data_IF_332120856235
#
_entry.id   IF_332120856235
#
_cell.length_a   1.000
_cell.length_b   1.000
_cell.length_c   1.000
_cell.angle_alpha   90.00
_cell.angle_beta   90.00
_cell.angle_gamma   90.00
#
_symmetry.space_group_name_H-M   'P 1'
#
loop_
_entity.id
_entity.type
_entity.pdbx_description
1 polymer ?
#
# COMPACT_ATOMS: atom_id res chain seq x y z
N UNK A 1 -17.35 -12.03 -1.92
CA UNK A 1 -17.25 -11.58 -3.49
C UNK A 1 -17.87 -12.89 -4.35
N UNK A 2 -16.74 -13.74 -4.53
CA UNK A 2 -16.58 -14.84 -5.53
C UNK A 2 -18.28 -15.80 -5.14
N UNK A 3 -18.73 -16.21 -3.92
CA UNK A 3 -19.94 -17.00 -4.05
C UNK A 3 -20.99 -16.17 -4.40
N UNK A 4 -21.54 -15.12 -4.13
CA UNK A 4 -22.24 -14.42 -4.43
C UNK A 4 -22.33 -14.00 -6.03
N UNK A 5 -21.15 -13.44 -6.47
CA UNK A 5 -20.96 -13.83 -8.13
C UNK A 5 -21.33 -15.03 -9.03
N UNK A 6 -20.84 -16.04 -8.64
CA UNK A 6 -20.85 -17.43 -8.93
C UNK A 6 -22.44 -17.59 -8.87
N UNK A 7 -22.81 -17.33 -7.66
CA UNK A 7 -24.71 -17.92 -7.45
C UNK A 7 -25.40 -17.12 -8.21
N UNK A 8 -24.76 -15.84 -8.36
CA UNK A 8 -25.70 -14.88 -9.48
C UNK A 8 -25.53 -15.26 -11.01
N UNK A 9 -24.31 -15.74 -11.27
CA UNK A 9 -23.95 -16.65 -12.70
C UNK A 9 -24.83 -17.91 -12.78
N UNK A 10 -25.59 -18.48 -11.62
CA UNK A 10 -26.58 -19.90 -11.99
C UNK A 10 -28.18 -18.58 -12.05
N UNK A 11 -28.13 -17.97 -11.64
CA UNK A 11 -29.76 -17.17 -11.52
C UNK A 11 -29.41 -16.97 -13.24
N UNK A 12 -28.93 -15.88 -13.42
CA UNK A 12 -28.39 -15.65 -15.27
C UNK A 12 -28.69 -16.78 -15.90
N UNK A 13 -27.87 -18.18 -15.45
CA UNK A 13 -28.13 -19.48 -16.25
C UNK A 13 -29.90 -19.93 -16.16
N UNK A 14 -30.44 -19.70 -15.74
CA UNK A 14 -31.84 -20.05 -14.95
C UNK A 14 -31.73 -21.53 -14.16
N UNK A 15 -30.62 -22.02 -13.53
CA UNK A 15 -29.87 -22.94 -12.97
C UNK A 15 -29.99 -22.76 -11.52
N UNK A 16 -30.06 -23.99 -10.76
CA UNK A 16 -30.12 -24.64 -9.11
C UNK A 16 -30.82 -22.86 -8.67
N UNK A 17 -31.76 -22.40 -9.02
CA UNK A 17 -32.32 -21.32 -8.22
C UNK A 17 -31.95 -21.29 -6.12
N UNK A 18 -32.69 -22.20 -6.39
CA UNK A 18 -33.16 -21.91 -4.70
C UNK A 18 -31.62 -22.43 -3.65
N UNK A 19 -30.67 -23.03 -4.33
CA UNK A 19 -29.34 -23.14 -3.81
C UNK A 19 -28.31 -21.88 -4.04
N UNK A 20 -28.93 -21.12 -5.24
CA UNK A 20 -27.99 -20.05 -5.73
C UNK A 20 -28.75 -18.87 -4.66
N UNK A 21 -29.99 -18.82 -4.45
CA UNK A 21 -30.38 -18.11 -3.50
C UNK A 21 -30.04 -18.14 -2.37
N UNK A 22 -30.37 -19.16 -1.31
CA UNK A 22 -29.57 -19.74 -0.35
C UNK A 22 -27.99 -19.06 -0.46
N UNK A 23 -26.97 -19.01 -1.13
CA UNK A 23 -25.70 -18.96 -1.57
C UNK A 23 -25.45 -17.52 -1.37
N UNK A 24 -26.25 -16.72 -1.90
CA UNK A 24 -26.14 -15.38 -1.80
C UNK A 24 -26.65 -14.80 -0.70
N UNK A 25 -27.35 -14.82 -0.32
CA UNK A 25 -27.77 -14.75 1.40
C UNK A 25 -26.68 -15.28 2.12
N UNK A 26 -26.36 -16.03 2.68
CA UNK A 26 -24.97 -16.12 3.32
C UNK A 26 -23.93 -15.28 3.30
N UNK A 27 -23.27 -15.53 2.01
CA UNK A 27 -22.29 -15.24 0.92
C UNK A 27 -22.29 -13.47 0.99
N UNK A 28 -23.81 -12.99 0.99
CA UNK A 28 -23.76 -11.05 1.10
C UNK A 28 -23.71 -10.98 2.88
N UNK A 29 -24.03 -11.66 3.76
CA UNK A 29 -23.89 -11.25 5.02
C UNK A 29 -22.66 -11.17 5.53
N UNK A 30 -22.03 -12.05 5.08
CA UNK A 30 -20.26 -12.29 5.29
C UNK A 30 -19.78 -11.73 5.49
N UNK A 31 -20.03 -11.26 3.64
CA UNK A 31 -19.54 -10.00 2.77
C UNK A 31 -19.74 -8.75 3.40
N UNK A 32 -20.81 -8.27 3.91
CA UNK A 32 -20.82 -7.28 4.44
C UNK A 32 -20.03 -7.08 5.73
N UNK A 33 -20.04 -8.21 6.77
CA UNK A 33 -19.21 -7.95 7.92
C UNK A 33 -17.73 -8.27 7.69
N UNK A 34 -17.43 -8.85 6.94
CA UNK A 34 -16.07 -8.86 6.22
C UNK A 34 -15.48 -7.53 5.73
N UNK A 35 -16.55 -7.07 5.21
CA UNK A 35 -15.87 -5.47 4.28
C UNK A 35 -15.52 -4.71 5.55
N UNK A 36 -16.68 -4.44 6.31
CA UNK A 36 -17.19 -3.50 7.57
C UNK A 36 -15.95 -3.56 8.55
N UNK A 37 -15.38 -4.73 8.74
CA UNK A 37 -14.10 -5.12 9.39
C UNK A 37 -12.89 -4.69 8.54
N UNK A 38 -13.23 -4.58 7.88
CA UNK A 38 -11.60 -4.76 6.90
C UNK A 38 -11.28 -3.25 6.48
N UNK A 39 -12.43 -2.30 6.59
CA UNK A 39 -12.41 -1.06 7.00
C UNK A 39 -12.11 -0.68 8.49
N UNK A 40 -12.17 -0.94 8.60
CA UNK A 40 -12.35 -1.05 10.37
C UNK A 40 -10.52 -1.38 10.34
N UNK A 41 -10.45 -2.25 10.40
CA UNK A 41 -8.86 -2.48 10.33
C UNK A 41 -8.04 -1.36 10.22
N UNK A 42 -8.46 -0.96 8.07
CA UNK A 42 -7.89 -0.12 7.50
C UNK A 42 -7.59 0.84 8.25
N UNK A 43 -8.41 1.68 8.96
CA UNK A 43 -8.49 2.90 9.52
C UNK A 43 -7.30 2.67 10.74
N UNK A 44 -7.45 1.56 11.47
CA UNK A 44 -6.31 1.64 12.33
C UNK A 44 -4.70 1.05 11.59
N UNK A 45 -4.93 0.73 10.55
CA UNK A 45 -3.36 0.52 9.90
C UNK A 45 -2.94 1.79 9.16
N UNK A 46 -4.15 2.53 8.75
CA UNK A 46 -3.72 4.19 8.40
C UNK A 46 -3.25 5.08 9.42
N UNK A 47 -3.66 5.09 10.92
CA UNK A 47 -3.33 5.49 12.02
C UNK A 47 -1.89 4.97 12.09
N UNK A 48 -1.19 3.89 11.99
CA UNK A 48 -0.26 3.35 12.11
C UNK A 48 0.58 3.72 11.15
N UNK A 49 0.43 3.71 9.68
CA UNK A 49 1.19 4.39 9.35
C UNK A 49 2.01 5.63 9.48
N UNK A 50 0.79 6.55 9.63
CA UNK A 50 0.87 8.38 9.61
C UNK A 50 1.93 8.50 11.05
N UNK A 51 1.92 7.45 12.04
CA UNK A 51 2.68 7.24 13.25
C UNK A 51 4.21 6.80 13.14
N UNK A 52 4.75 5.92 11.89
CA UNK A 52 5.92 5.02 11.89
C UNK A 52 6.38 5.00 10.62
N UNK A 53 5.51 6.03 9.42
CA UNK A 53 5.86 5.87 7.78
C UNK A 53 5.39 7.40 7.38
N UNK A 54 5.34 8.09 8.18
CA UNK A 54 5.09 9.55 7.78
C UNK A 54 5.30 9.92 6.09
N UNK A 55 6.63 9.18 5.74
CA UNK A 55 6.48 9.24 4.11
C UNK A 55 5.92 8.68 3.01
N UNK A 56 4.64 7.44 3.31
CA UNK A 56 4.62 6.49 2.73
C UNK A 56 2.69 7.00 3.00
N UNK A 57 2.92 8.12 4.12
CA UNK A 57 1.01 8.86 4.34
C UNK A 57 1.24 9.60 3.47
N UNK A 58 2.11 10.77 3.24
CA UNK A 58 2.40 11.54 2.05
C UNK A 58 2.39 11.26 0.94
N UNK A 59 3.01 10.30 0.43
CA UNK A 59 3.30 9.68 -0.98
C UNK A 59 1.65 9.23 -1.21
N UNK A 60 1.38 8.48 -0.24
CA UNK A 60 -0.63 8.03 -0.38
C UNK A 60 -1.37 8.97 -0.76
N UNK A 61 -1.12 10.06 -0.11
CA UNK A 61 -2.01 11.49 -0.08
C UNK A 61 -1.43 12.33 -1.36
N UNK A 62 -0.62 12.15 -1.74
CA UNK A 62 -0.11 13.64 -2.92
C UNK A 62 -0.23 14.79 -2.29
N UNK A 63 0.39 15.00 -0.81
CA UNK A 63 1.09 15.88 0.43
C UNK A 63 2.61 16.25 0.26
N UNK A 64 2.39 16.67 -0.60
CA UNK A 64 4.36 17.42 -0.73
C UNK A 64 4.29 18.66 0.55
N UNK A 65 3.29 19.52 0.69
CA UNK A 65 3.55 20.39 2.06
C UNK A 65 2.52 20.50 3.08
N UNK A 66 3.38 20.12 4.22
CA UNK A 66 2.38 19.81 5.22
C UNK A 66 2.24 20.53 5.82
N UNK A 67 1.15 20.56 7.30
CA UNK A 67 0.79 21.22 7.76
C UNK A 67 -0.76 20.59 9.18
N UNK A 68 -1.19 21.69 9.43
CA UNK A 68 -2.39 21.42 10.71
C UNK A 68 -3.39 21.20 9.83
N UNK A 69 -4.61 20.65 9.97
CA UNK A 69 -6.13 21.15 8.70
C UNK A 69 -5.65 20.30 7.67
N UNK A 70 -4.95 19.36 7.68
CA UNK A 70 -4.76 18.34 6.22
C UNK A 70 -6.05 18.33 5.56
N UNK A 71 -6.45 18.40 4.32
CA UNK A 71 -7.83 17.74 4.02
C UNK A 71 -7.21 16.58 3.44
N UNK A 72 -8.31 15.58 3.41
CA UNK A 72 -8.28 14.07 2.48
C UNK A 72 -8.55 14.77 1.42
N UNK A 73 -7.88 14.04 0.49
CA UNK A 73 -7.97 14.46 -0.71
C UNK A 73 -8.50 12.37 -1.77
N UNK A 74 -10.09 12.93 -1.93
CA UNK A 74 -11.14 12.13 -2.25
C UNK A 74 -11.26 12.18 -3.58
N UNK A 75 -10.62 12.82 -4.77
CA UNK A 75 -10.77 12.96 -5.97
C UNK A 75 -9.80 13.88 -6.57
N UNK A 76 -8.56 12.99 -6.60
CA UNK A 76 -7.71 14.17 -7.27
C UNK A 76 -6.76 13.68 -8.57
N UNK A 77 -6.26 14.16 -9.64
CA UNK A 77 -5.15 14.22 -10.54
C UNK A 77 -4.07 14.53 -10.39
N UNK A 78 -3.20 14.61 -10.54
CA UNK A 78 -1.80 14.45 -10.53
C UNK A 78 -1.36 15.07 -11.51
N UNK A 79 -0.09 16.22 -11.35
CA UNK A 79 0.14 17.10 -12.29
C UNK A 79 1.40 15.91 -12.62
N UNK A 80 1.41 15.20 -14.13
CA UNK A 80 2.29 14.94 -14.47
C UNK A 80 3.80 15.57 -14.79
N UNK A 81 3.73 16.64 -15.05
CA UNK A 81 5.48 17.66 -14.94
C UNK A 81 5.47 17.30 -13.14
N UNK A 82 5.25 17.26 -12.93
CA UNK A 82 5.45 16.91 -11.10
C UNK A 82 6.59 15.82 -10.79
N UNK A 83 7.66 16.06 -10.81
CA UNK A 83 8.72 14.90 -11.44
C UNK A 83 9.50 14.87 -9.61
N UNK A 84 9.85 15.84 -8.85
CA UNK A 84 10.65 15.78 -7.34
C UNK A 84 10.10 16.53 -6.45
N UNK A 85 10.46 16.66 -5.43
CA UNK A 85 9.75 17.29 -4.46
C UNK A 85 9.66 18.74 -4.66
N UNK A 86 10.81 19.14 -4.67
CA UNK A 86 11.26 20.61 -4.81
C UNK A 86 11.57 21.41 -6.32
N UNK A 87 10.55 20.75 -7.44
CA UNK A 87 10.35 21.22 -8.84
C UNK A 87 9.76 22.51 -8.91
N UNK A 88 9.08 23.10 -7.84
CA UNK A 88 8.01 24.40 -8.07
C UNK A 88 6.85 24.29 -8.58
N UNK A 89 6.41 23.28 -9.18
CA UNK A 89 5.33 22.62 -9.68
C UNK A 89 4.17 22.45 -8.93
N UNK A 90 3.01 22.77 -9.36
CA UNK A 90 1.95 22.18 -8.04
C UNK A 90 1.51 20.86 -8.28
N UNK A 91 1.43 19.85 -7.36
CA UNK A 91 1.36 18.48 -7.19
C UNK A 91 -0.46 17.97 -8.10
N UNK A 92 -1.16 18.72 -8.19
CA UNK A 92 -2.45 18.55 -8.57
C UNK A 92 -2.75 19.44 -9.44
N UNK A 93 -3.60 18.94 -10.79
CA UNK A 93 -4.44 19.54 -11.74
C UNK A 93 -5.85 19.52 -11.57
N UNK A 94 -6.25 18.81 -10.78
CA UNK A 94 -7.21 18.80 -10.00
C UNK A 94 -7.65 18.09 -8.35
N UNK A 95 -8.37 18.65 -7.37
CA UNK A 95 -8.68 18.20 -6.57
C UNK A 95 -9.33 18.47 -5.53
N UNK A 96 -10.13 17.42 -5.14
CA UNK A 96 -11.17 17.67 -4.34
C UNK A 96 -11.02 17.05 -2.95
N UNK A 97 -10.83 17.99 -2.25
CA UNK A 97 -10.74 17.51 -0.61
C UNK A 97 -11.81 17.33 0.40
N UNK A 98 -11.48 17.03 1.44
CA UNK A 98 -12.64 17.01 2.62
C UNK A 98 -11.59 17.75 3.69
N UNK A 99 -11.86 18.60 4.14
CA UNK A 99 -11.26 19.47 5.13
C UNK A 99 -11.07 18.80 6.58
N UNK A 100 -9.70 18.89 7.03
CA UNK A 100 -9.33 18.34 8.03
C UNK A 100 -9.44 16.83 8.47
N UNK A 101 -9.75 16.70 7.53
CA UNK A 101 -9.79 14.73 7.47
C UNK A 101 -8.56 14.33 7.43
N UNK A 102 -7.86 14.59 6.63
CA UNK A 102 -6.48 13.78 6.67
C UNK A 102 -5.66 13.72 8.09
N UNK A 103 -6.11 15.17 8.52
CA UNK A 103 -5.46 15.49 9.98
C UNK A 103 -5.97 14.45 11.11
N UNK A 104 -7.68 14.32 11.01
CA UNK A 104 -8.36 13.86 12.00
C UNK A 104 -7.61 12.49 11.81
N UNK A 105 -7.54 11.91 10.82
CA UNK A 105 -7.45 9.73 10.23
C UNK A 105 -5.98 9.99 10.62
N UNK A 106 -5.01 10.97 10.44
CA UNK A 106 -3.42 10.62 10.70
C UNK A 106 -3.47 10.93 12.08
N UNK A 107 -3.71 11.68 13.28
CA UNK A 107 -3.56 12.01 14.31
C UNK A 107 -4.25 12.12 15.36
N UNK A 108 -5.70 11.37 15.11
CA UNK A 108 -6.85 11.37 16.11
C UNK A 108 -6.92 12.91 16.08
N UNK A 109 -6.98 13.86 15.71
CA UNK A 109 -7.03 15.40 15.95
C UNK A 109 -7.27 16.10 14.60
N UNK A 110 -8.01 17.04 14.78
CA UNK A 110 -8.53 18.15 13.34
C UNK A 110 -7.20 18.86 13.28
N UNK A 111 -6.45 19.54 14.19
CA UNK A 111 -5.77 20.69 14.31
C UNK A 111 -4.46 19.54 14.26
N UNK A 112 -4.05 18.01 14.66
CA UNK A 112 -2.90 17.10 14.25
C UNK A 112 -1.93 18.11 13.33
N UNK A 113 -0.54 18.23 13.37
CA UNK A 113 0.57 18.34 12.47
C UNK A 113 0.50 17.23 11.10
N UNK A 114 0.71 17.23 9.79
CA UNK A 114 0.83 16.14 9.17
C UNK A 114 1.91 16.18 8.12
N UNK A 115 3.00 16.19 8.33
CA UNK A 115 4.12 16.53 7.42
C UNK A 115 3.85 15.39 6.47
N UNK A 116 4.37 16.58 5.39
CA UNK A 116 4.65 16.90 3.89
C UNK A 116 5.75 16.25 3.42
N UNK A 117 5.70 15.63 2.02
CA UNK A 117 7.21 14.92 1.22
C UNK A 117 8.04 16.12 1.69
N UNK A 118 7.82 17.36 1.83
CA UNK A 118 9.04 18.44 1.60
C UNK A 118 9.52 18.55 2.88
N UNK A 119 8.75 18.54 4.05
CA UNK A 119 8.93 18.61 4.99
C UNK A 119 9.50 17.49 5.83
N UNK A 120 9.39 16.27 5.31
CA UNK A 120 9.68 15.15 5.73
C UNK A 120 11.22 15.47 5.22
N UNK A 121 11.69 15.70 4.05
CA UNK A 121 13.19 15.76 3.38
C UNK A 121 14.09 16.39 4.05
N UNK A 122 13.17 17.86 4.02
CA UNK A 122 14.28 19.17 4.59
C UNK A 122 14.51 19.17 5.99
N UNK A 123 13.36 18.26 6.69
CA UNK A 123 13.79 18.25 8.03
C UNK A 123 12.82 19.28 9.20
N UNK A 124 13.29 19.42 10.13
CA UNK A 124 12.69 20.97 10.72
C UNK A 124 11.20 20.86 11.22
N UNK A 125 10.51 20.18 11.19
CA UNK A 125 9.23 20.18 11.76
C UNK A 125 9.15 19.37 12.98
N UNK A 126 8.37 19.41 13.95
CA UNK A 126 8.29 19.20 15.16
C UNK A 126 7.85 17.21 15.56
N UNK A 127 8.76 17.09 16.14
CA UNK A 127 8.34 15.41 16.15
C UNK A 127 7.53 15.62 17.50
N UNK A 128 6.66 14.42 17.91
CA UNK A 128 5.83 14.09 19.00
C UNK A 128 6.66 14.20 20.32
N UNK A 129 8.00 13.69 20.25
CA UNK A 129 8.63 13.58 21.00
C UNK A 129 9.19 15.33 21.61
N UNK A 130 8.84 15.79 21.16
CA UNK A 130 9.35 17.56 21.27
C UNK A 130 10.46 17.94 20.72
N UNK A 131 11.14 17.16 19.98
CA UNK A 131 12.69 17.09 19.32
C UNK A 131 11.94 17.70 17.56
N UNK A 132 13.04 18.56 17.08
CA UNK A 132 13.10 18.72 15.80
C UNK A 132 13.43 17.50 14.80
N UNK A 133 12.72 16.84 13.65
CA UNK A 133 13.24 16.26 12.52
C UNK A 133 14.54 16.81 11.93
N UNK A 134 15.39 15.57 11.77
CA UNK A 134 16.58 15.79 11.08
C UNK A 134 15.94 15.82 9.50
N UNK A 135 16.57 16.79 9.15
CA UNK A 135 16.86 16.44 7.79
C UNK A 135 17.30 15.30 7.09
N UNK A 136 16.89 15.03 5.30
CA UNK A 136 17.80 14.08 4.95
C UNK A 136 18.87 14.10 4.68
N UNK A 137 19.72 15.02 4.31
CA UNK A 137 21.14 15.38 4.47
C UNK A 137 21.76 15.06 5.62
N UNK A 138 21.50 15.06 6.70
CA UNK A 138 21.97 15.07 7.91
C UNK A 138 21.92 13.62 8.18
N UNK A 139 20.54 12.54 7.82
CA UNK A 139 20.26 11.54 8.04
C UNK A 139 21.45 11.05 6.97
N UNK A 140 21.72 10.82 5.87
CA UNK A 140 22.36 10.62 4.94
C UNK A 140 24.14 10.62 5.30
N UNK A 141 24.54 12.06 5.61
CA UNK A 141 25.76 11.74 6.60
C UNK A 141 26.04 11.05 7.42
N UNK A 142 24.92 11.31 8.66
CA UNK A 142 25.27 10.09 10.06
C UNK A 142 25.01 8.64 9.49
N UNK A 143 24.60 7.92 8.16
CA UNK A 143 24.46 7.09 7.66
C UNK A 143 25.97 6.55 7.20
N UNK A 144 26.57 7.48 6.45
CA UNK A 144 27.77 7.65 6.21
C UNK A 144 29.20 7.41 7.27
N UNK A 145 28.58 7.80 8.43
CA UNK A 145 29.50 7.97 9.56
C UNK A 145 29.15 6.26 10.17
N UNK A 146 28.31 6.18 10.51
CA UNK A 146 27.89 4.45 10.58
C UNK A 146 28.43 3.66 10.07
N UNK A 147 28.42 3.38 8.60
CA UNK A 147 29.01 2.65 8.05
C UNK A 147 30.89 2.51 7.84
N UNK A 148 31.47 4.04 8.12
CA UNK A 148 32.57 4.35 8.68
C UNK A 148 32.91 3.76 9.38
N UNK A 149 32.25 3.86 10.72
CA UNK A 149 32.45 3.52 12.30
C UNK A 149 32.44 1.74 12.11
N UNK A 150 31.66 1.56 11.18
CA UNK A 150 31.26 -0.31 10.95
C UNK A 150 32.47 -1.08 10.58
N UNK A 151 32.74 -0.25 9.30
CA UNK A 151 34.28 -0.88 8.51
C UNK A 151 35.39 -0.62 9.82
N UNK A 152 35.66 0.39 10.40
CA UNK A 152 36.73 1.09 11.57
C UNK A 152 36.33 -0.46 12.80
N UNK A 153 35.65 -0.42 13.13
CA UNK A 153 35.02 -1.48 14.05
C UNK A 153 35.89 -2.96 13.53
N UNK A 154 35.32 -3.43 12.29
CA UNK A 154 35.70 -4.25 11.88
C UNK A 154 37.50 -4.57 12.00
N UNK A 155 38.07 -2.88 11.35
CA UNK A 155 39.56 -2.96 11.25
C UNK A 155 39.78 -3.39 12.44
N UNK A 156 39.62 -2.82 13.04
CA UNK A 156 40.75 -2.86 14.87
C UNK A 156 40.47 -3.88 15.47
N UNK A 157 38.87 -4.34 15.34
CA UNK A 157 39.00 -6.32 15.33
C UNK A 157 40.16 -7.13 15.67
N UNK A 158 40.12 -6.79 13.43
CA UNK A 158 41.02 -7.92 12.83
C UNK A 158 42.56 -7.59 13.57
N UNK A 159 42.71 -6.03 13.87
CA UNK A 159 44.07 -5.76 14.07
C UNK A 159 44.19 -5.99 15.66
N UNK A 160 43.56 -6.21 16.68
CA UNK A 160 43.24 -6.63 17.96
C UNK A 160 43.25 -5.51 19.00
N UNK A 161 42.95 -4.34 18.68
CA UNK A 161 43.29 -3.11 19.25
C UNK A 161 42.04 -2.78 19.48
N UNK A 162 41.62 -3.38 20.98
CA UNK A 162 40.24 -3.48 22.09
C UNK A 162 39.57 -2.07 21.60
N UNK A 163 40.41 -0.74 22.33
CA UNK A 163 40.10 0.22 22.94
C UNK A 163 39.52 0.87 21.43
N UNK A 164 40.77 1.12 19.98
CA UNK A 164 40.16 1.85 18.75
C UNK A 164 38.51 1.10 18.69
N UNK A 165 38.51 -0.76 18.65
CA UNK A 165 37.04 -1.03 18.00
C UNK A 165 36.28 -0.79 19.39
N UNK A 166 36.09 -0.69 20.37
CA UNK A 166 34.95 0.39 21.43
C UNK A 166 34.76 1.38 21.28
N UNK A 167 35.78 2.39 20.80
CA UNK A 167 35.68 3.88 20.04
C UNK A 167 34.57 3.72 18.94
N UNK A 168 34.78 3.06 18.33
CA UNK A 168 34.28 2.84 16.43
C UNK A 168 32.87 2.19 16.84
N UNK A 169 32.65 1.46 17.97
CA UNK A 169 31.54 0.51 18.66
C UNK A 169 30.51 1.95 18.71
N UNK A 170 30.73 2.74 19.66
CA UNK A 170 29.75 3.62 20.60
C UNK A 170 29.68 4.79 19.38
N UNK A 171 30.00 5.13 18.27
CA UNK A 171 30.09 5.60 17.41
C UNK A 171 29.27 5.27 16.19
N UNK A 172 29.34 4.03 16.18
CA UNK A 172 28.15 3.16 15.22
C UNK A 172 26.89 3.37 15.84
N UNK A 173 27.08 2.82 17.19
CA UNK A 173 25.29 2.65 18.12
C UNK A 173 25.05 4.09 17.95
N UNK A 174 25.76 4.86 18.18
CA UNK A 174 24.89 6.63 17.64
C UNK A 174 24.34 6.70 16.91
N UNK A 175 24.79 6.02 15.36
CA UNK A 175 24.34 6.12 14.43
C UNK A 175 23.58 5.24 13.42
N UNK A 176 23.40 3.80 14.11
CA UNK A 176 23.00 2.89 13.85
C UNK A 176 21.49 3.37 12.95
N UNK A 177 20.50 4.06 13.69
CA UNK A 177 19.48 4.43 13.01
C UNK A 177 19.14 4.97 11.98
N UNK A 178 20.50 5.64 11.40
CA UNK A 178 20.17 5.81 9.87
C UNK A 178 21.59 5.60 8.87
N UNK A 179 21.84 4.01 9.29
CA UNK A 179 22.63 3.52 8.91
C UNK A 179 22.04 3.32 7.47
N UNK A 180 21.14 2.75 7.16
CA UNK A 180 20.81 2.46 5.27
C UNK A 180 20.55 3.82 4.92
N UNK A 181 20.71 5.36 5.59
CA UNK A 181 20.76 6.32 4.65
C UNK A 181 22.37 6.19 3.73
N UNK A 182 22.99 6.01 4.25
CA UNK A 182 24.51 6.11 3.95
C UNK A 182 24.73 5.46 2.42
N UNK A 183 23.61 4.73 2.15
CA UNK A 183 23.61 4.10 0.75
C UNK A 183 23.17 5.05 -0.49
N UNK A 184 22.42 6.00 -0.01
CA UNK A 184 21.05 6.97 -0.65
C UNK A 184 22.19 7.73 -1.41
N UNK A 185 22.35 8.60 -2.88
CA UNK A 185 23.06 9.01 -3.29
C UNK A 185 22.37 10.44 -3.59
N UNK A 186 20.79 10.08 -4.16
CA UNK A 186 20.03 11.36 -4.32
C UNK A 186 18.98 11.51 -3.38
N UNK A 187 18.39 12.53 -2.70
CA UNK A 187 17.29 12.53 -1.76
C UNK A 187 16.48 12.19 -2.36
N UNK A 188 16.25 12.36 -3.94
CA UNK A 188 15.14 12.29 -4.35
C UNK A 188 14.62 10.64 -4.48
N UNK A 189 15.45 9.86 -4.02
CA UNK A 189 14.80 8.16 -4.00
C UNK A 189 14.58 7.99 -2.87
N UNK A 190 14.31 8.88 -1.52
CA UNK A 190 13.55 8.53 -0.44
C UNK A 190 12.23 8.68 -1.15
N UNK A 191 11.84 9.53 -1.98
CA UNK A 191 10.54 10.07 -2.19
C UNK A 191 10.08 8.05 -3.23
N UNK A 192 9.44 7.56 -2.38
CA UNK A 192 8.21 6.39 -3.56
C UNK A 192 7.84 7.03 -4.84
N UNK A 193 7.51 5.99 -5.50
CA UNK A 193 6.82 6.72 -6.85
C UNK A 193 5.33 7.34 -5.98
N UNK A 194 4.89 8.39 -6.17
CA UNK A 194 3.68 9.45 -5.85
C UNK A 194 2.53 8.80 -6.28
N UNK A 195 2.28 8.58 -7.78
CA UNK A 195 1.60 8.64 -8.32
C UNK A 195 1.46 7.36 -8.17
N UNK A 196 2.06 6.24 -8.43
CA UNK A 196 1.68 4.44 -8.35
C UNK A 196 1.37 4.47 -7.03
N UNK A 197 1.41 5.04 -6.00
CA UNK A 197 1.00 5.03 -4.48
C UNK A 197 -0.70 5.39 -4.32
N UNK A 198 -0.41 6.81 -5.04
CA UNK A 198 -1.72 7.74 -4.95
C UNK A 198 -2.41 6.91 -5.42
N UNK A 199 -3.01 6.49 -6.70
CA UNK A 199 -3.88 6.02 -7.70
C UNK A 199 -4.48 4.88 -6.77
N UNK A 200 -3.46 3.75 -6.65
CA UNK A 200 -3.25 2.49 -5.85
C UNK A 200 -4.03 2.70 -4.66
N UNK A 201 -4.35 3.92 -3.49
CA UNK A 201 -4.24 3.66 -2.75
C UNK A 201 -6.26 4.23 -2.71
N UNK A 202 -6.64 4.64 -3.50
CA UNK A 202 -7.99 5.64 -4.18
C UNK A 202 -8.54 4.52 -4.46
N UNK A 203 -8.25 3.72 -5.50
CA UNK A 203 -8.54 2.18 -6.32
C UNK A 203 -9.03 1.53 -5.07
N UNK A 204 -7.97 1.66 -3.63
CA UNK A 204 -8.21 0.23 -2.93
C UNK A 204 -9.72 0.81 -2.10
N UNK A 205 -9.64 2.65 -1.58
CA UNK A 205 -10.56 2.87 -0.98
C UNK A 205 -11.73 2.91 -1.73
N UNK A 206 -11.67 3.26 -3.08
CA UNK A 206 -13.23 3.29 -3.14
C UNK A 206 -13.45 2.13 -3.41
N UNK A 207 -13.25 0.87 -4.00
CA UNK A 207 -13.48 -0.38 -3.49
C UNK A 207 -13.98 -1.22 -2.79
N UNK A 208 -13.82 -0.87 -1.79
CA UNK A 208 -13.34 -0.79 -0.51
C UNK A 208 -14.85 -0.25 0.28
N UNK A 209 -15.72 1.13 -0.30
CA UNK A 209 -16.49 1.52 -0.02
C UNK A 209 -17.55 0.94 -0.91
N UNK A 210 -17.27 0.58 -1.94
CA UNK A 210 -18.15 0.19 -3.35
C UNK A 210 -18.86 -1.44 -2.62
N UNK A 211 -17.66 -2.31 -1.88
CA UNK A 211 -18.32 -3.92 -1.27
C UNK A 211 -19.60 -3.90 -0.61
N UNK A 212 -19.32 -2.50 0.10
CA UNK A 212 -19.77 -2.13 1.27
C UNK A 212 -21.46 -1.98 0.98
N UNK A 213 -21.58 -0.75 -0.03
CA UNK A 213 -22.68 -0.89 -0.71
C UNK A 213 -23.18 -2.18 -1.15
N UNK A 214 -22.29 -2.45 -2.19
CA UNK A 214 -22.91 -3.47 -3.00
C UNK A 214 -23.37 -4.80 -2.20
N UNK A 215 -22.59 -5.14 -1.10
CA UNK A 215 -23.48 -6.27 -0.03
C UNK A 215 -24.66 -5.71 0.47
N UNK A 216 -24.66 -4.27 0.74
CA UNK A 216 -25.88 -3.61 1.75
C UNK A 216 -27.16 -3.83 0.38
N UNK A 217 -27.08 -3.57 -0.83
CA UNK A 217 -27.55 -3.25 -2.07
C UNK A 217 -28.50 -4.95 -2.37
N UNK A 218 -27.14 -5.60 -2.51
CA UNK A 218 -27.79 -7.62 -2.72
C UNK A 218 -28.68 -7.79 -1.53
N UNK A 219 -28.47 -7.82 -0.09
CA UNK A 219 -29.35 -8.04 1.24
C UNK A 219 -30.65 -7.26 0.69
N UNK A 220 -30.43 -6.39 0.58
CA UNK A 220 -32.16 -5.24 0.28
C UNK A 220 -32.77 -6.16 -0.53
N UNK A 221 -32.51 -6.44 -2.22
CA UNK A 221 -32.97 -7.15 -2.87
C UNK A 221 -32.80 -8.45 -2.32
N UNK A 222 -32.64 -8.89 -1.99
CA UNK A 222 -32.70 -10.58 -1.39
C UNK A 222 -34.05 -10.47 -0.13
N UNK A 223 -34.31 -9.40 1.02
CA UNK A 223 -35.21 -9.52 1.76
C UNK A 223 -36.06 -9.01 1.37
N UNK A 224 -36.34 -7.65 0.10
CA UNK A 224 -37.47 -7.04 -0.25
C UNK A 224 -37.88 -6.75 -1.28
N UNK A 225 -37.41 -7.76 -2.65
CA UNK A 225 -37.46 -8.03 -3.32
C UNK A 225 -37.04 -9.61 -4.43
N UNK A 226 -37.59 -10.00 -5.52
CA UNK A 226 -37.43 -11.33 -5.91
C UNK A 226 -35.65 -10.96 -6.61
N UNK A 227 -34.97 -10.98 -6.23
CA UNK A 227 -33.14 -10.62 -6.77
C UNK A 227 -33.44 -11.74 -7.86
N UNK A 228 -33.77 -13.22 -8.32
CA UNK A 228 -33.85 -13.83 -9.02
C UNK A 228 -34.40 -13.14 -10.61
N UNK A 229 -35.14 -12.03 -10.49
CA UNK A 229 -35.54 -11.74 -12.06
C UNK A 229 -34.87 -10.45 -12.07
N UNK A 230 -33.72 -9.80 -11.54
CA UNK A 230 -32.96 -9.03 -11.56
C UNK A 230 -31.64 -9.08 -12.71
N UNK A 231 -31.75 -9.43 -14.17
CA UNK A 231 -30.61 -9.73 -14.29
C UNK A 231 -29.75 -8.87 -14.66
N UNK A 232 -29.44 -7.38 -14.36
CA UNK A 232 -28.90 -6.60 -14.27
C UNK A 232 -28.06 -6.96 -13.00
N UNK A 233 -28.41 -7.14 -11.78
CA UNK A 233 -27.36 -7.46 -10.68
C UNK A 233 -26.94 -8.38 -10.49
N UNK A 234 -27.29 -9.31 -11.09
CA UNK A 234 -26.31 -10.29 -11.69
C UNK A 234 -24.75 -9.93 -12.34
N UNK A 235 -25.19 -9.40 -13.32
CA UNK A 235 -24.30 -9.24 -13.94
C UNK A 235 -22.84 -8.03 -13.33
N UNK A 236 -23.70 -7.30 -12.91
CA UNK A 236 -23.06 -6.57 -11.62
C UNK A 236 -22.17 -7.54 -10.27
N UNK A 237 -22.62 -8.00 -9.67
CA UNK A 237 -22.05 -9.08 -8.93
C UNK A 237 -21.01 -10.34 -9.55
N UNK A 238 -21.13 -10.76 -10.75
CA UNK A 238 -20.54 -11.71 -11.76
C UNK A 238 -18.71 -9.84 -11.88
N UNK A 239 -19.16 -9.13 -12.33
CA UNK A 239 -18.05 -8.13 -12.64
C UNK A 239 -17.57 -7.65 -11.17
N UNK A 240 -17.97 -7.79 -10.08
CA UNK A 240 -17.13 -7.66 -8.90
C UNK A 240 -16.40 -8.11 -8.74
N UNK A 241 -16.41 -10.18 -8.91
CA UNK A 241 -15.34 -11.03 -8.67
C UNK A 241 -13.75 -10.44 -9.22
N UNK A 242 -13.43 -9.82 -10.51
CA UNK A 242 -12.55 -9.63 -10.52
C UNK A 242 -11.78 -7.77 -9.86
N UNK A 243 -13.04 -7.08 -9.17
CA UNK A 243 -12.79 -5.65 -8.62
C UNK A 243 -12.08 -6.19 -7.62
N UNK A 244 -12.62 -7.54 -6.85
CA UNK A 244 -12.09 -7.78 -5.49
C UNK A 244 -10.47 -7.84 -5.62
N UNK A 245 -10.34 -8.58 -6.68
CA UNK A 245 -8.38 -9.16 -6.82
C UNK A 245 -7.95 -7.64 -7.01
N UNK A 246 -8.29 -7.02 -8.13
CA UNK A 246 -7.75 -5.81 -8.31
C UNK A 246 -7.73 -4.74 -6.85
N UNK A 247 -8.89 -4.90 -6.00
CA UNK A 247 -8.46 -3.86 -4.82
C UNK A 247 -7.14 -4.78 -3.69
N UNK A 248 -7.37 -5.82 -3.61
CA UNK A 248 -5.99 -6.72 -3.08
C UNK A 248 -4.76 -6.79 -3.65
N UNK A 249 -4.86 -6.40 -4.42
CA UNK A 249 -3.54 -6.06 -5.89
C UNK A 249 -2.92 -4.64 -5.39
N UNK A 250 -3.79 -3.48 -5.46
CA UNK A 250 -3.66 -2.07 -5.06
C UNK A 250 -3.19 -1.74 -3.81
N UNK A 251 -3.59 -2.43 -2.41
CA UNK A 251 -3.71 -2.70 -1.61
C UNK A 251 -2.02 -2.95 -1.18
N UNK A 252 -1.50 -4.15 -1.65
CA UNK A 252 -0.24 -5.20 -2.10
C UNK A 252 1.10 -3.64 -2.65
N UNK A 253 0.69 -2.88 -3.89
CA UNK A 253 0.63 -1.91 -4.21
C UNK A 253 1.48 -0.70 -3.03
N UNK A 254 0.35 -0.40 -2.48
CA UNK A 254 0.42 0.80 -1.49
C UNK A 254 1.47 0.07 -0.23
N UNK A 255 1.33 -1.17 -0.03
CA UNK A 255 1.86 -1.49 1.23
C UNK A 255 3.37 -1.64 0.80
N UNK A 256 3.90 -2.42 -0.26
CA UNK A 256 5.34 -2.18 -0.85
C UNK A 256 6.21 -1.02 -1.50
N UNK A 257 5.13 -0.59 -2.55
CA UNK A 257 5.55 0.38 -3.47
C UNK A 257 5.83 1.83 -2.64
N UNK A 258 5.01 1.64 -1.17
CA UNK A 258 5.01 2.61 -0.59
C UNK A 258 6.23 3.04 0.40
N UNK A 259 6.81 1.50 0.47
CA UNK A 259 7.98 1.25 1.67
C UNK A 259 9.44 1.67 0.77
N UNK A 260 9.29 1.86 -0.53
CA UNK A 260 10.28 2.10 -1.05
C UNK A 260 10.73 3.67 -0.80
N UNK A 261 12.51 3.57 -0.23
CA UNK A 261 13.31 2.85 -1.44
C UNK A 261 13.97 1.19 -0.28
N UNK A 262 12.86 1.16 0.65
CA UNK A 262 13.41 0.13 1.81
C UNK A 262 13.30 -1.29 1.45
N UNK A 263 14.06 -1.97 1.32
CA UNK A 263 14.21 -3.59 1.96
C UNK A 263 13.84 -3.64 3.80
N UNK A 264 14.43 -3.46 4.41
CA UNK A 264 14.36 -2.61 6.02
C UNK A 264 14.16 -1.08 6.26
N UNK A 265 13.88 -0.89 7.14
CA UNK A 265 13.39 0.38 6.68
C UNK A 265 14.40 1.19 8.01
N UNK A 266 14.74 2.03 7.56
CA UNK A 266 15.99 3.07 7.63
C UNK A 266 17.54 2.37 7.89
N UNK A 267 17.57 0.87 7.60
CA UNK A 267 18.85 0.07 7.73
C UNK A 267 19.14 -0.36 6.42
N UNK A 268 18.27 -0.77 5.77
CA UNK A 268 18.48 -1.73 4.30
C UNK A 268 17.93 -0.99 2.87
N UNK A 269 18.30 -0.51 2.00
CA UNK A 269 17.61 0.52 1.15
C UNK A 269 18.15 -0.99 -0.05
N UNK A 270 16.66 -1.01 -0.85
CA UNK A 270 16.75 -1.59 -1.48
C UNK A 270 18.12 -1.84 -3.03
N UNK A 271 18.06 -0.55 -3.08
CA UNK A 271 19.42 -0.75 -3.94
C UNK A 271 20.72 -1.48 -3.55
N UNK A 272 20.73 -1.56 -2.21
CA UNK A 272 22.01 -2.44 -1.13
C UNK A 272 21.53 -3.25 -1.17
N UNK A 273 20.37 -4.01 -1.30
CA UNK A 273 19.86 -5.85 -0.78
C UNK A 273 19.99 -6.48 -2.12
N UNK A 274 20.36 -6.17 -3.27
CA UNK A 274 20.53 -6.84 -4.34
C UNK A 274 21.39 -7.60 -4.75
N UNK A 275 21.23 -8.86 -4.95
CA UNK A 275 22.41 -9.72 -5.05
C UNK A 275 23.14 -9.26 -6.67
N UNK A 276 24.57 -9.58 -6.31
CA UNK A 276 25.49 -9.72 -7.60
C UNK A 276 25.15 -10.48 -8.78
N UNK A 277 24.43 -10.53 -9.79
CA UNK A 277 23.88 -11.53 -10.45
C UNK A 277 24.04 -10.65 -11.84
N UNK A 278 24.04 -11.39 -12.78
CA UNK A 278 24.24 -11.29 -13.80
C UNK A 278 22.88 -10.77 -14.47
N UNK A 279 22.55 -9.61 -15.62
CA UNK A 279 20.86 -9.16 -15.62
C UNK A 279 20.17 -10.40 -16.55
N UNK A 280 21.31 -11.09 -17.53
CA UNK A 280 20.23 -12.00 -18.04
C UNK A 280 19.84 -13.37 -17.62
N UNK A 281 20.90 -13.75 -16.43
CA UNK A 281 20.17 -14.87 -15.45
C UNK A 281 18.85 -14.23 -14.59
N UNK A 282 18.92 -13.38 -14.41
CA UNK A 282 17.65 -12.89 -14.03
C UNK A 282 16.38 -12.58 -15.08
N UNK A 283 16.25 -11.91 -15.97
CA UNK A 283 15.46 -11.99 -17.01
C UNK A 283 15.16 -13.56 -17.41
N UNK A 284 15.78 -14.21 -17.54
CA UNK A 284 15.69 -15.41 -18.39
C UNK A 284 14.87 -16.12 -17.40
N UNK A 285 15.13 -16.16 -15.87
CA UNK A 285 14.46 -16.81 -14.90
C UNK A 285 12.82 -15.96 -14.58
N UNK A 286 12.87 -14.87 -14.75
CA UNK A 286 11.72 -14.46 -14.92
C UNK A 286 10.85 -14.46 -15.76
N UNK A 287 11.57 -15.05 -16.77
CA UNK A 287 10.54 -15.31 -18.03
C UNK A 287 10.03 -16.99 -17.94
N UNK A 288 10.71 -18.03 -17.02
CA UNK A 288 10.59 -19.60 -17.06
C UNK A 288 9.23 -18.68 -15.99
N UNK A 289 9.73 -18.51 -14.90
CA UNK A 289 8.13 -18.50 -13.95
C UNK A 289 7.18 -17.72 -14.41
N UNK A 290 7.23 -16.71 -15.44
CA UNK A 290 6.25 -16.03 -15.87
C UNK A 290 5.40 -17.01 -16.48
N UNK A 291 5.79 -17.95 -17.55
CA UNK A 291 5.26 -18.63 -18.52
C UNK A 291 4.47 -19.45 -17.43
N UNK A 292 5.37 -20.35 -16.50
CA UNK A 292 5.27 -21.09 -15.99
C UNK A 292 3.85 -21.27 -15.16
N UNK A 293 3.70 -19.58 -14.13
CA UNK A 293 2.61 -19.05 -13.29
C UNK A 293 1.28 -19.06 -14.91
N UNK A 294 1.87 -18.47 -15.45
CA UNK A 294 0.68 -17.72 -16.66
C UNK A 294 0.22 -19.22 -16.79
N UNK A 295 0.54 -20.43 -17.23
CA UNK A 295 0.16 -21.57 -17.47
C UNK A 295 -0.63 -22.57 -16.26
N UNK A 296 -0.17 -22.19 -15.43
CA UNK A 296 -0.80 -22.77 -14.00
C UNK A 296 -1.99 -21.83 -13.42
N UNK A 297 -1.98 -20.64 -13.78
CA UNK A 297 -3.24 -19.65 -13.68
C UNK A 297 -4.63 -20.07 -15.12
N UNK A 298 -3.52 -20.67 -16.16
CA UNK A 298 -5.34 -20.67 -16.54
C UNK A 298 -5.34 -21.85 -16.58
N UNK A 299 -4.84 -23.29 -16.85
CA UNK A 299 -5.27 -24.41 -15.86
C UNK A 299 -5.80 -24.21 -14.97
N UNK A 300 -5.59 -23.40 -13.59
CA UNK A 300 -6.78 -23.19 -12.49
C UNK A 300 -7.70 -22.72 -12.83
N UNK A 301 -7.87 -21.48 -13.68
CA UNK A 301 -9.10 -20.94 -13.75
C UNK A 301 -10.25 -21.50 -14.76
N UNK A 302 -9.25 -22.71 -15.73
CA UNK A 302 -10.00 -23.60 -16.61
C UNK A 302 -10.96 -24.84 -16.26
N UNK A 303 -9.90 -25.28 -15.02
CA UNK A 303 -11.09 -26.01 -13.90
C UNK A 303 -11.60 -25.62 -13.04
N UNK A 304 -11.75 -24.55 -12.81
CA UNK A 304 -12.48 -23.83 -11.63
C UNK A 304 -13.96 -23.61 -12.54
N UNK A 305 -13.67 -22.61 -13.85
CA UNK A 305 -14.75 -22.67 -14.73
C UNK A 305 -15.84 -23.98 -15.02
N UNK A 306 -14.68 -24.96 -15.48
CA UNK A 306 -15.32 -26.17 -15.71
C UNK A 306 -16.01 -26.96 -14.47
N UNK A 307 -15.97 -26.80 -13.22
CA UNK A 307 -16.22 -27.08 -11.92
C UNK A 307 -17.21 -26.11 -11.79
N UNK A 308 -17.63 -24.99 -11.72
CA UNK A 308 -18.44 -23.92 -11.91
C UNK A 308 -19.68 -24.31 -12.88
N UNK A 309 -19.27 -24.62 -13.77
CA UNK A 309 -20.17 -25.08 -15.13
C UNK A 309 -20.92 -26.45 -14.85
N UNK A 310 -20.15 -27.58 -13.90
CA UNK A 310 -21.02 -28.69 -13.48
C UNK A 310 -22.08 -28.63 -12.75
N UNK A 311 -22.06 -27.36 -11.62
CA UNK A 311 -23.30 -27.43 -10.46
C UNK A 311 -22.82 -27.82 -9.22
N UNK A 312 -24.01 -27.98 -8.51
CA UNK A 312 -23.77 -28.50 -7.25
C UNK A 312 -24.25 -29.95 -7.05
N UNK A 313 -25.33 -30.16 -8.37
CA UNK A 313 -26.09 -31.35 -8.47
C UNK A 313 -25.32 -32.95 -9.35
N UNK A 314 -23.83 -32.62 -9.10
CA UNK A 314 -22.71 -33.33 -9.29
C UNK A 314 -21.98 -34.40 -9.08
#
# INVERSE_FOLDING_TARGET
IFVVGISCWYLLKKRNREFALASIKIGAIFGLVASLLSVWTGDGSGYQIAQTQPMKLAAVEGLYEGGTNVGLVGIGVLNPEKKTYNDGKDPFLFRFEIPSMLSFLAERNVDGYVPGITNIIEGGYQLKDGSKALSAAEKIERGKTAIGALAAYRAAKSAGHEEDAKVAYNVLQENIPYFGYGYIKDVNQLVPNVPLNFYAFRIMVILGGYFILFFIVVLFFIYKKDLSKMRWMHWIALLTIPLGYIAGQAGWVVAECGRQPWAIRDMLPTMAAISKLDVSSVQTTFFIFLLLFTVMLIAGVGIMVKAIKKGPDA
#
